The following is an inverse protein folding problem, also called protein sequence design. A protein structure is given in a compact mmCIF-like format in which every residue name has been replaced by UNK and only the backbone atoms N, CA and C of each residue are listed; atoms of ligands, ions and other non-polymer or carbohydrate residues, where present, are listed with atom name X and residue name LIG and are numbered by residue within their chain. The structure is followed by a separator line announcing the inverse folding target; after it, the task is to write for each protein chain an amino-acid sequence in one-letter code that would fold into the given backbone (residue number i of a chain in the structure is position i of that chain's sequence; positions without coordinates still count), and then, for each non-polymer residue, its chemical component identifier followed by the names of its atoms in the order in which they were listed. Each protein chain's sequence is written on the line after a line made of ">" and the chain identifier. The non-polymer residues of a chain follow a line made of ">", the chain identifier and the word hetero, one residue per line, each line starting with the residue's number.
data_IF_123039099944
#
_entry.id   IF_123039099944
#
_cell.length_a   1.000
_cell.length_b   1.000
_cell.length_c   1.000
_cell.angle_alpha   90.00
_cell.angle_beta   90.00
_cell.angle_gamma   90.00
#
_symmetry.space_group_name_H-M   'P 1'
#
loop_
_entity.id
_entity.type
_entity.pdbx_description
1 polymer ?
#
# COMPACT_ATOMS: atom_id res chain seq x y z
N UNK A 1 -14.50 -24.54 34.13
CA UNK A 1 -13.02 -24.53 33.14
C UNK A 1 -12.03 -24.67 33.66
N UNK A 2 -11.30 -25.47 33.47
CA UNK A 2 -10.08 -25.80 33.55
C UNK A 2 -8.78 -25.07 34.20
N UNK A 3 -8.97 -24.52 34.64
CA UNK A 3 -7.83 -23.38 35.00
C UNK A 3 -6.25 -23.74 34.47
N UNK A 4 -6.05 -24.87 34.99
CA UNK A 4 -4.99 -25.40 33.68
C UNK A 4 -4.80 -25.55 32.58
N UNK A 5 -6.00 -25.40 31.88
CA UNK A 5 -6.02 -25.04 30.16
C UNK A 5 -6.07 -23.59 29.97
N UNK A 6 -6.39 -22.89 30.80
CA UNK A 6 -6.27 -21.27 30.74
C UNK A 6 -4.76 -21.04 30.85
N UNK A 7 -4.29 -21.38 31.83
CA UNK A 7 -3.09 -21.18 32.35
C UNK A 7 -1.42 -21.49 30.70
N UNK A 8 -1.80 -22.62 30.19
CA UNK A 8 -1.37 -23.18 29.15
C UNK A 8 -1.54 -22.43 27.98
N UNK A 9 -3.09 -21.88 27.67
CA UNK A 9 -2.97 -21.25 26.52
C UNK A 9 -2.75 -19.96 26.75
N UNK A 10 -2.48 -19.42 28.06
CA UNK A 10 -2.20 -17.89 28.26
C UNK A 10 -0.20 -18.09 28.28
N UNK A 11 0.17 -19.25 28.43
CA UNK A 11 1.81 -19.26 28.14
C UNK A 11 1.81 -19.33 26.79
N UNK A 12 1.28 -20.19 26.19
CA UNK A 12 1.54 -20.25 24.08
C UNK A 12 0.81 -19.11 23.56
N UNK A 13 -0.08 -17.99 23.63
CA UNK A 13 0.02 -17.15 23.17
C UNK A 13 0.99 -15.89 23.90
N UNK A 14 1.74 -15.74 24.78
CA UNK A 14 2.58 -15.29 25.10
C UNK A 14 4.02 -15.31 24.71
N UNK A 15 4.63 -16.97 24.37
CA UNK A 15 5.61 -17.48 23.74
C UNK A 15 5.06 -17.24 22.17
N UNK A 16 4.46 -17.27 21.44
CA UNK A 16 3.98 -16.79 20.20
C UNK A 16 4.45 -15.50 19.96
N UNK A 17 4.04 -14.34 20.78
CA UNK A 17 4.14 -12.82 20.65
C UNK A 17 5.64 -12.72 20.80
N UNK A 18 6.06 -13.08 21.82
CA UNK A 18 7.59 -13.24 22.19
C UNK A 18 8.72 -13.42 20.76
N UNK A 19 8.59 -14.84 20.23
CA UNK A 19 8.84 -15.24 18.66
C UNK A 19 8.42 -14.11 17.85
N UNK A 20 7.38 -13.65 17.65
CA UNK A 20 7.02 -12.89 16.55
C UNK A 20 7.94 -11.75 16.69
N UNK A 21 8.33 -11.09 17.89
CA UNK A 21 8.83 -9.90 18.46
C UNK A 21 10.62 -10.03 18.02
N UNK A 22 10.82 -11.21 18.36
CA UNK A 22 12.25 -11.16 17.91
C UNK A 22 11.96 -11.11 16.67
N UNK A 23 11.58 -12.02 16.11
CA UNK A 23 11.43 -12.07 14.10
C UNK A 23 11.80 -10.48 13.61
N UNK A 24 10.89 -9.78 14.30
CA UNK A 24 10.71 -8.40 13.92
C UNK A 24 12.24 -7.84 14.51
N UNK A 25 12.71 -7.99 15.38
CA UNK A 25 13.94 -7.36 15.90
C UNK A 25 14.99 -7.43 15.08
N UNK A 26 15.29 -8.77 14.90
CA UNK A 26 16.09 -9.81 13.87
C UNK A 26 15.99 -9.19 12.25
N UNK A 27 14.83 -8.93 11.38
CA UNK A 27 14.70 -8.41 10.42
C UNK A 27 14.81 -7.00 10.52
N UNK A 28 14.90 -6.63 11.84
CA UNK A 28 15.73 -4.69 11.95
C UNK A 28 17.12 -4.70 12.02
N UNK A 29 17.49 -5.41 12.52
CA UNK A 29 18.68 -5.61 12.98
C UNK A 29 19.62 -6.20 11.65
N UNK A 30 18.67 -7.00 10.96
CA UNK A 30 19.71 -6.89 9.31
C UNK A 30 19.30 -5.59 8.49
N UNK A 31 18.45 -4.56 8.69
CA UNK A 31 18.37 -3.10 8.16
C UNK A 31 19.34 -2.43 8.96
N UNK A 32 20.62 -2.54 8.87
CA UNK A 32 21.58 -1.43 9.49
C UNK A 32 21.64 -0.86 7.92
N UNK A 33 20.60 0.60 7.53
CA UNK A 33 20.25 1.22 6.58
C UNK A 33 20.96 0.69 5.12
N UNK A 34 20.62 -0.14 4.77
CA UNK A 34 20.95 -0.54 3.49
C UNK A 34 20.58 0.57 2.32
N UNK A 35 21.25 0.80 2.53
CA UNK A 35 21.35 2.20 1.66
C UNK A 35 20.87 1.45 -0.13
N UNK A 36 20.09 0.79 -0.23
CA UNK A 36 19.29 0.39 -1.47
C UNK A 36 19.35 1.82 -2.33
N UNK A 37 19.83 2.28 -3.02
CA UNK A 37 19.21 3.68 -3.73
C UNK A 37 17.97 3.55 -3.57
N UNK A 38 17.01 4.50 -3.45
CA UNK A 38 15.12 4.05 -3.40
C UNK A 38 15.46 4.23 -5.23
N UNK A 39 14.46 3.60 -5.52
CA UNK A 39 14.93 3.73 -6.87
C UNK A 39 14.50 5.10 -7.27
N UNK A 40 15.40 5.91 -8.08
CA UNK A 40 15.21 7.18 -8.15
C UNK A 40 13.29 7.40 -8.60
N UNK A 41 12.55 7.70 -7.08
CA UNK A 41 11.15 7.89 -7.69
C UNK A 41 11.31 9.40 -8.47
N UNK A 42 10.96 9.39 -9.76
CA UNK A 42 11.54 10.53 -10.88
C UNK A 42 10.77 11.13 -10.22
N UNK A 43 11.08 12.73 -9.94
CA UNK A 43 10.35 13.32 -8.96
C UNK A 43 9.06 13.84 -10.17
N UNK A 44 8.21 13.79 -9.24
CA UNK A 44 6.84 14.84 -8.83
C UNK A 44 6.60 15.08 -10.51
N UNK A 45 6.76 14.52 -11.77
CA UNK A 45 6.22 15.08 -13.51
C UNK A 45 5.34 13.69 -13.89
N UNK A 46 4.67 12.83 -13.26
CA UNK A 46 3.90 11.98 -13.36
C UNK A 46 2.47 12.35 -13.03
N UNK A 47 1.68 13.01 -13.75
CA UNK A 47 0.57 13.24 -13.61
C UNK A 47 -0.81 12.38 -12.98
N UNK A 48 -0.24 11.09 -13.14
CA UNK A 48 -0.72 9.69 -12.76
C UNK A 48 -0.99 9.65 -11.29
N UNK A 49 0.37 9.97 -10.78
CA UNK A 49 0.69 9.79 -9.15
C UNK A 49 -0.11 11.02 -8.53
N UNK A 50 -0.26 11.95 -9.16
CA UNK A 50 -1.45 13.31 -8.67
C UNK A 50 -2.73 12.81 -8.42
N UNK A 51 -3.17 12.10 -9.41
CA UNK A 51 -4.51 12.05 -9.67
C UNK A 51 -4.40 10.56 -8.86
N UNK A 52 -4.14 9.62 -9.09
CA UNK A 52 -3.89 8.77 -7.65
C UNK A 52 -4.35 9.41 -6.32
N UNK A 53 -3.04 9.75 -5.75
CA UNK A 53 -3.02 10.52 -4.57
C UNK A 53 -4.79 10.84 -4.04
N UNK A 54 -5.03 12.18 -5.33
CA UNK A 54 -6.41 12.70 -4.65
C UNK A 54 -7.29 11.56 -4.68
N UNK A 55 -7.49 10.85 -5.07
CA UNK A 55 -7.87 9.32 -5.29
C UNK A 55 -8.20 8.83 -4.00
N UNK A 56 -7.28 8.59 -3.46
CA UNK A 56 -6.50 7.94 -2.27
C UNK A 56 -7.39 8.97 -0.97
N UNK A 57 -7.38 10.34 -0.95
CA UNK A 57 -7.92 11.42 -0.16
C UNK A 57 -9.21 10.79 -0.28
N UNK A 58 -9.90 11.03 -1.06
CA UNK A 58 -11.08 10.77 -1.38
C UNK A 58 -11.98 9.52 -0.54
N UNK A 59 -10.92 8.49 -0.66
CA UNK A 59 -11.21 7.02 0.08
C UNK A 59 -12.03 6.32 -0.30
N UNK A 60 -13.64 5.75 0.39
CA UNK A 60 -14.68 5.42 0.06
C UNK A 60 -15.74 5.69 -0.98
N UNK A 61 -15.84 7.36 -1.24
CA UNK A 61 -16.32 8.15 -2.13
C UNK A 61 -15.49 8.05 -3.17
N UNK A 62 -14.11 7.71 -4.02
CA UNK A 62 -13.24 7.36 -4.92
C UNK A 62 -13.86 5.97 -5.46
N UNK A 63 -14.58 4.68 -4.73
CA UNK A 63 -15.12 3.69 -4.97
C UNK A 63 -16.03 3.89 -6.11
N UNK A 64 -17.23 4.89 -6.20
CA UNK A 64 -18.12 5.27 -7.40
C UNK A 64 -17.56 6.23 -7.30
N UNK A 65 -16.48 6.60 -8.14
CA UNK A 65 -16.12 8.07 -8.92
C UNK A 65 -15.55 7.46 -10.46
N UNK A 66 -16.15 7.72 -11.50
CA UNK A 66 -16.35 7.26 -12.20
C UNK A 66 -14.06 7.55 -13.20
N UNK A 67 -13.59 8.91 -12.50
CA UNK A 67 -12.53 9.42 -11.99
C UNK A 67 -11.62 8.53 -11.84
N UNK A 68 -12.21 8.15 -10.81
CA UNK A 68 -10.71 7.42 -9.85
C UNK A 68 -10.79 5.94 -10.44
N UNK A 69 -11.94 5.60 -11.22
CA UNK A 69 -12.15 4.23 -11.42
C UNK A 69 -11.08 4.00 -12.72
N UNK A 70 -10.62 4.98 -13.61
CA UNK A 70 -10.51 5.05 -14.67
C UNK A 70 -8.48 5.33 -14.40
N UNK A 71 -8.75 6.27 -13.05
CA UNK A 71 -7.38 6.47 -12.96
C UNK A 71 -6.24 5.49 -12.05
N UNK A 72 -7.14 4.59 -11.84
CA UNK A 72 -6.65 3.10 -11.27
C UNK A 72 -6.52 1.79 -12.16
N UNK A 73 -7.61 1.49 -12.87
CA UNK A 73 -7.30 1.33 -14.24
C UNK A 73 -5.71 1.31 -15.23
N UNK A 74 -5.77 2.92 -15.43
CA UNK A 74 -4.57 3.03 -15.78
C UNK A 74 -3.31 2.91 -15.20
N UNK A 75 -3.19 3.09 -14.16
CA UNK A 75 -2.07 2.26 -13.29
C UNK A 75 -1.87 1.15 -13.06
N UNK A 76 -2.89 0.60 -13.15
CA UNK A 76 -2.79 -1.16 -13.30
C UNK A 76 -2.30 -1.59 -14.73
N UNK A 77 -2.88 -0.70 -15.50
CA UNK A 77 -2.50 -1.00 -17.17
C UNK A 77 -0.64 -1.25 -17.30
N UNK A 78 -0.22 0.04 -16.96
CA UNK A 78 1.28 0.79 -16.79
C UNK A 78 2.15 -0.64 -15.54
N UNK A 79 1.46 -0.73 -15.17
CA UNK A 79 1.95 -1.71 -14.23
C UNK A 79 2.37 -3.11 -14.76
N UNK A 80 1.26 -3.41 -15.47
CA UNK A 80 0.91 -4.53 -16.02
C UNK A 80 1.95 -4.80 -17.54
N UNK A 81 2.18 -3.56 -17.57
CA UNK A 81 3.22 -3.46 -19.24
C UNK A 81 2.62 -3.02 -20.43
N UNK A 82 0.76 -3.65 -20.03
CA UNK A 82 -0.47 -3.13 -20.95
C UNK A 82 -0.80 -1.52 -20.73
N UNK A 83 0.09 -0.76 -21.67
CA UNK A 83 0.35 0.50 -21.59
C UNK A 83 -0.86 1.07 -22.90
N UNK A 84 -2.38 1.34 -22.58
CA UNK A 84 -3.38 1.88 -23.47
C UNK A 84 -2.76 3.16 -24.21
N UNK A 85 -3.20 3.38 -25.63
CA UNK A 85 -3.09 4.63 -26.12
C UNK A 85 -3.28 5.91 -24.69
N UNK A 86 -3.07 6.99 -24.79
CA UNK A 86 -3.12 7.84 -24.39
C UNK A 86 -4.84 8.42 -24.34
N UNK A 87 -5.49 8.16 -22.95
CA UNK A 87 -6.75 8.62 -23.66
C UNK A 87 -7.04 10.22 -23.73
N UNK A 88 -7.21 11.36 -24.23
CA UNK A 88 -7.68 12.41 -24.56
C UNK A 88 -7.90 13.02 -23.26
N UNK A 89 -7.14 14.08 -22.72
CA UNK A 89 -7.32 14.53 -21.53
C UNK A 89 -8.71 15.08 -21.08
N UNK A 90 -9.26 14.56 -20.15
CA UNK A 90 -10.79 15.12 -19.94
C UNK A 90 -11.26 16.20 -18.70
N UNK A 91 -10.90 17.13 -19.63
CA UNK A 91 -11.17 18.62 -19.26
C UNK A 91 -12.96 18.26 -18.77
N UNK A 92 -12.51 18.08 -17.62
CA UNK A 92 -13.65 18.55 -16.81
C UNK A 92 -14.03 20.00 -16.18
N UNK A 93 -14.20 20.54 -16.88
CA UNK A 93 -14.49 22.39 -16.38
C UNK A 93 -15.87 21.58 -16.39
N UNK A 94 -16.88 22.27 -15.32
CA UNK A 94 -16.38 23.72 -14.66
C UNK A 94 -18.28 24.17 -14.20
N UNK A 95 -18.53 24.01 -13.29
CA UNK A 95 -19.59 24.63 -12.22
C UNK A 95 -19.68 24.39 -11.16
#
# INVERSE_FOLDING_TARGET
>A
MDGKMLARLGAIIFVAIAITATVIEITREDDPAQNRPAPSLQPSADPLRQSLRRCQQLGEAAVSDPGCLATWAENRDRFLGRTPVPAAPHQNGGE
#
